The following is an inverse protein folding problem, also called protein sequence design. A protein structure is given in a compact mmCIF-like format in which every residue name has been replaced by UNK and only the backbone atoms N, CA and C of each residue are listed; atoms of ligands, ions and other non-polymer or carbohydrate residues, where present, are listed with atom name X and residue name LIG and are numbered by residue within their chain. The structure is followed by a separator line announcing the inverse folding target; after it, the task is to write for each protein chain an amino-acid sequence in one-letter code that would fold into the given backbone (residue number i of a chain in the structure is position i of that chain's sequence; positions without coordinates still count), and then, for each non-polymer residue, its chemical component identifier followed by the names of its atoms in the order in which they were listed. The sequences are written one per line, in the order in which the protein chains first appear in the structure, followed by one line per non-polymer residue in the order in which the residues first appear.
data_IF_741064744523
#
_entry.id   IF_741064744523
#
_cell.length_a   1.000
_cell.length_b   1.000
_cell.length_c   1.000
_cell.angle_alpha   90.00
_cell.angle_beta   90.00
_cell.angle_gamma   90.00
#
_symmetry.space_group_name_H-M   'P 1'
#
loop_
_entity.id
_entity.type
_entity.pdbx_description
1 polymer ?
#
# COMPACT_ATOMS: atom_id res chain seq x y z
N UNK A 1 9.93 27.57 8.82
CA UNK A 1 10.10 26.58 7.40
C UNK A 1 10.65 25.39 8.15
N UNK A 2 9.34 24.45 9.08
CA UNK A 2 10.73 23.33 9.13
C UNK A 2 10.65 22.28 8.35
N UNK A 3 11.82 22.16 7.75
CA UNK A 3 12.09 20.67 6.67
C UNK A 3 11.92 19.06 7.84
N UNK A 4 10.57 18.76 7.19
CA UNK A 4 10.37 17.05 7.54
C UNK A 4 10.49 16.47 6.62
N UNK A 5 11.97 15.77 6.19
CA UNK A 5 11.84 14.71 5.52
C UNK A 5 10.37 14.05 5.59
N UNK A 6 9.93 13.96 4.07
CA UNK A 6 8.55 12.99 3.99
C UNK A 6 9.54 11.64 3.75
N UNK A 7 9.54 10.60 4.16
CA UNK A 7 10.13 9.34 3.97
C UNK A 7 8.92 8.43 3.23
N UNK A 8 8.97 8.37 1.91
CA UNK A 8 7.78 7.84 1.25
C UNK A 8 8.16 6.32 1.40
N UNK A 9 7.27 5.43 2.00
CA UNK A 9 7.05 4.04 2.43
C UNK A 9 7.47 3.68 3.90
N UNK A 10 7.70 4.72 4.45
CA UNK A 10 8.00 4.60 6.00
C UNK A 10 6.36 4.93 6.89
N UNK A 11 5.11 4.97 6.16
CA UNK A 11 4.17 4.88 7.07
C UNK A 11 3.12 4.43 8.30
N UNK A 12 4.04 3.24 8.55
CA UNK A 12 3.22 2.79 9.46
C UNK A 12 4.28 2.76 11.02
N UNK A 13 4.01 2.69 12.30
CA UNK A 13 4.54 2.30 13.48
C UNK A 13 3.36 0.80 13.71
N UNK A 14 4.62 0.13 13.84
CA UNK A 14 4.57 -1.35 14.30
C UNK A 14 4.97 -1.60 15.63
N UNK A 15 3.40 -2.43 16.26
CA UNK A 15 4.30 -3.27 17.75
C UNK A 15 5.69 -4.49 17.55
N UNK A 16 5.97 -4.51 18.54
CA UNK A 16 6.71 -6.21 18.74
C UNK A 16 5.47 -6.81 18.66
N UNK A 17 4.69 -7.07 18.64
CA UNK A 17 3.73 -8.28 18.64
C UNK A 17 3.28 -8.35 16.95
N UNK A 18 2.91 -7.39 16.26
CA UNK A 18 2.99 -7.42 15.25
C UNK A 18 4.05 -7.78 14.38
N UNK A 19 5.18 -7.25 14.66
CA UNK A 19 6.58 -7.89 14.11
C UNK A 19 6.37 -9.47 14.03
N UNK A 20 6.29 -9.95 15.64
CA UNK A 20 6.42 -11.74 15.50
C UNK A 20 5.75 -12.38 15.02
N UNK A 21 3.81 -11.39 14.96
CA UNK A 21 3.24 -12.60 14.05
C UNK A 21 3.62 -12.39 12.44
N UNK A 22 3.71 -11.23 11.78
CA UNK A 22 4.56 -11.72 10.09
C UNK A 22 5.78 -12.73 10.67
N UNK A 23 6.67 -12.83 11.34
CA UNK A 23 7.94 -13.63 11.45
C UNK A 23 6.98 -15.30 11.74
N UNK A 24 6.07 -15.25 12.53
CA UNK A 24 5.82 -16.41 13.12
C UNK A 24 4.63 -17.30 11.54
N UNK A 25 4.02 -16.34 10.65
CA UNK A 25 3.16 -16.58 9.41
C UNK A 25 4.38 -16.68 8.46
N UNK A 26 5.93 -16.30 8.23
CA UNK A 26 6.70 -16.87 7.63
C UNK A 26 6.64 -15.92 6.79
N UNK A 27 6.29 -14.32 6.54
CA UNK A 27 6.56 -13.49 5.62
C UNK A 27 7.73 -13.51 5.49
N UNK A 28 8.36 -13.43 3.92
CA UNK A 28 9.60 -13.22 4.02
C UNK A 28 10.07 -11.70 4.35
N UNK A 29 11.81 -11.93 4.62
CA UNK A 29 12.48 -10.87 5.52
C UNK A 29 12.55 -9.81 4.10
N UNK A 30 12.96 -10.24 2.86
CA UNK A 30 12.72 -9.23 1.60
C UNK A 30 11.87 -8.38 1.05
N UNK A 31 10.56 -8.53 2.10
CA UNK A 31 9.10 -7.92 1.75
C UNK A 31 8.94 -6.95 2.76
N UNK A 32 10.12 -6.74 4.01
CA UNK A 32 9.34 -5.42 4.69
C UNK A 32 11.45 -5.54 5.50
N UNK A 33 10.93 -4.05 5.74
CA UNK A 33 12.40 -3.78 7.33
C UNK A 33 11.57 -3.33 7.84
N UNK A 34 12.37 -3.21 8.88
CA UNK A 34 11.64 -2.64 10.65
C UNK A 34 12.88 -1.85 11.16
N UNK A 35 12.57 -0.88 11.81
CA UNK A 35 13.87 0.34 12.18
C UNK A 35 12.92 0.73 13.84
N UNK A 36 13.70 0.06 14.23
CA UNK A 36 13.40 0.33 16.00
C UNK A 36 13.23 1.61 16.32
N UNK A 37 12.54 1.99 17.17
CA UNK A 37 12.16 3.48 17.45
C UNK A 37 11.76 3.50 18.82
N UNK A 38 11.84 4.70 19.40
CA UNK A 38 11.67 5.04 20.66
C UNK A 38 10.22 6.28 21.04
N UNK A 39 8.99 5.90 21.38
CA UNK A 39 8.10 7.09 21.70
C UNK A 39 8.44 7.57 22.83
N UNK A 40 8.52 8.93 23.15
CA UNK A 40 8.04 9.29 23.99
C UNK A 40 7.25 9.36 24.68
N UNK A 41 7.34 8.86 26.40
CA UNK A 41 5.82 7.90 27.12
C UNK A 41 5.48 6.97 26.68
N UNK A 42 5.91 5.87 25.81
CA UNK A 42 5.94 4.60 26.00
C UNK A 42 6.93 3.74 26.65
N UNK A 43 6.35 2.73 27.10
CA UNK A 43 7.22 1.40 27.97
C UNK A 43 7.03 0.72 26.90
N UNK A 44 7.08 0.39 25.89
CA UNK A 44 6.81 -0.58 24.59
C UNK A 44 7.43 -0.43 23.07
N UNK A 45 8.45 -1.35 22.87
CA UNK A 45 9.43 -1.69 21.76
C UNK A 45 8.29 -1.40 20.63
N UNK A 46 8.72 -0.54 19.33
CA UNK A 46 7.92 0.09 18.70
C UNK A 46 8.92 0.21 17.45
N UNK A 47 8.11 -0.18 16.14
CA UNK A 47 9.30 0.10 14.96
C UNK A 47 8.50 0.49 13.74
N UNK A 48 9.17 1.35 12.93
CA UNK A 48 8.81 1.84 11.92
C UNK A 48 8.96 0.97 10.75
N UNK A 49 7.56 0.34 9.88
CA UNK A 49 7.73 -0.48 8.87
C UNK A 49 7.67 -0.01 7.87
N UNK A 50 8.74 -0.62 7.32
CA UNK A 50 9.05 0.10 5.60
C UNK A 50 8.37 -1.45 4.62
N UNK A 51 8.03 -1.07 3.72
CA UNK A 51 7.72 -1.71 2.67
C UNK A 51 7.84 -1.51 1.54
N UNK A 52 8.91 -1.93 0.40
CA UNK A 52 9.24 -1.30 -0.71
C UNK A 52 8.42 -0.94 -1.79
N UNK A 53 7.95 -0.04 -2.10
CA UNK A 53 7.59 0.83 -3.17
C UNK A 53 7.42 0.10 -4.46
N UNK A 54 6.09 -0.72 -4.80
CA UNK A 54 5.99 -0.65 -6.74
C UNK A 54 5.74 0.02 -7.30
N UNK A 55 6.50 0.61 -8.08
CA UNK A 55 6.48 1.99 -8.90
C UNK A 55 5.36 2.16 -9.67
N UNK A 56 4.89 3.09 -10.20
CA UNK A 56 3.78 3.24 -11.09
C UNK A 56 4.09 3.25 -12.40
N UNK A 57 4.87 2.63 -12.95
CA UNK A 57 5.87 1.98 -14.05
C UNK A 57 5.42 0.91 -14.39
N UNK A 58 5.42 -0.17 -13.29
CA UNK A 58 5.01 -1.37 -13.34
C UNK A 58 3.63 -1.55 -13.20
N UNK A 59 2.83 -0.63 -13.12
CA UNK A 59 1.24 -1.22 -13.28
C UNK A 59 0.94 -1.07 -14.63
N UNK A 60 -0.29 -2.14 -15.57
CA UNK A 60 -0.69 -2.21 -16.16
C UNK A 60 -1.75 -1.55 -16.47
N UNK A 61 -1.59 -0.35 -16.92
CA UNK A 61 -3.07 0.87 -16.80
C UNK A 61 -4.08 0.88 -17.70
N UNK A 62 -4.04 -0.31 -19.27
CA UNK A 62 -4.76 -0.94 -19.82
C UNK A 62 -5.63 -2.31 -18.62
N UNK A 63 -5.21 -2.58 -18.61
CA UNK A 63 -6.35 -3.81 -17.31
C UNK A 63 -5.95 -3.27 -16.12
N UNK A 64 -6.08 -1.85 -15.79
CA UNK A 64 -5.87 -1.43 -14.36
C UNK A 64 -7.95 -0.38 -14.78
N UNK A 65 -8.10 -0.38 -13.48
CA UNK A 65 -9.76 0.58 -13.69
C UNK A 65 -9.34 2.19 -13.17
N UNK A 66 -9.25 3.37 -13.72
CA UNK A 66 -9.14 4.37 -12.76
C UNK A 66 -10.58 5.14 -13.00
N UNK A 67 -10.72 6.32 -12.03
CA UNK A 67 -12.06 6.95 -12.25
C UNK A 67 -11.29 8.38 -11.86
N UNK A 68 -12.15 9.43 -13.02
CA UNK A 68 -11.56 11.23 -12.46
C UNK A 68 -12.66 11.57 -11.02
N UNK A 69 -11.85 11.35 -10.42
CA UNK A 69 -11.99 12.02 -8.91
C UNK A 69 -11.85 13.67 -9.00
N UNK A 70 -11.67 14.23 -9.95
CA UNK A 70 -11.91 16.02 -10.12
C UNK A 70 -13.01 16.33 -9.84
N UNK A 71 -13.96 15.72 -10.67
CA UNK A 71 -15.37 16.30 -10.77
C UNK A 71 -16.18 15.47 -9.41
N UNK A 72 -16.59 15.80 -8.10
CA UNK A 72 -17.40 15.28 -7.59
C UNK A 72 -18.70 14.68 -7.84
N UNK A 73 -19.31 15.38 -8.68
CA UNK A 73 -21.00 15.29 -9.48
C UNK A 73 -20.34 14.29 -10.76
N UNK A 74 -19.46 14.00 -10.99
CA UNK A 74 -19.38 13.29 -12.43
C UNK A 74 -18.45 12.61 -12.32
N UNK A 75 -18.14 11.45 -11.53
CA UNK A 75 -16.98 10.31 -11.34
C UNK A 75 -17.00 9.15 -12.80
N UNK A 76 -16.50 10.12 -14.11
CA UNK A 76 -16.37 9.66 -15.29
C UNK A 76 -14.95 8.10 -15.19
N UNK A 77 -15.73 7.27 -15.80
CA UNK A 77 -13.96 6.08 -15.73
C UNK A 77 -13.39 6.89 -17.00
N UNK A 78 -12.27 6.83 -16.04
CA UNK A 78 -11.06 7.41 -16.89
C UNK A 78 -10.14 6.16 -18.07
N UNK A 79 -10.39 6.22 -19.29
CA UNK A 79 -9.38 5.12 -20.00
C UNK A 79 -7.97 5.55 -20.05
N UNK A 80 -7.29 5.06 -19.54
CA UNK A 80 -6.01 5.10 -19.41
C UNK A 80 -5.03 4.10 -20.16
N UNK A 81 -4.29 3.94 -21.07
CA UNK A 81 -3.42 3.08 -21.76
C UNK A 81 -2.46 3.05 -21.36
N UNK A 82 -1.51 4.00 -20.49
CA UNK A 82 0.03 4.00 -19.98
C UNK A 82 0.33 4.87 -18.78
N UNK A 83 1.16 4.47 -18.63
CA UNK A 83 1.89 5.39 -17.35
C UNK A 83 2.23 6.84 -17.49
N UNK A 84 2.65 7.46 -19.17
CA UNK A 84 2.88 8.38 -19.20
C UNK A 84 1.43 9.34 -20.00
N UNK A 85 0.43 8.17 -20.21
CA UNK A 85 -0.57 8.97 -20.29
C UNK A 85 -1.88 9.55 -18.83
N UNK A 86 -0.88 8.86 -17.61
CA UNK A 86 -1.67 8.72 -16.68
C UNK A 86 -0.76 10.17 -15.88
N UNK A 87 0.57 10.17 -16.03
CA UNK A 87 1.32 11.28 -16.05
C UNK A 87 0.95 12.69 -16.04
N UNK A 88 0.62 12.93 -17.91
CA UNK A 88 0.20 13.61 -18.66
C UNK A 88 -0.79 14.17 -17.48
N UNK A 89 -2.08 13.16 -17.56
CA UNK A 89 -3.12 13.79 -16.74
C UNK A 89 -3.11 14.73 -15.32
N UNK A 90 -1.80 13.90 -14.60
CA UNK A 90 -1.79 14.52 -13.19
C UNK A 90 -1.08 15.74 -13.18
N UNK A 91 -0.30 15.73 -13.84
CA UNK A 91 0.43 17.55 -14.66
C UNK A 91 -0.62 18.08 -15.14
N UNK A 92 -1.76 17.66 -15.89
CA UNK A 92 -2.76 18.76 -15.92
C UNK A 92 -3.91 19.03 -14.72
N UNK A 93 -4.05 18.29 -14.13
CA UNK A 93 -4.80 18.98 -12.65
C UNK A 93 -5.63 17.86 -12.00
N UNK A 94 -5.84 16.99 -13.06
CA UNK A 94 -6.56 15.65 -13.26
C UNK A 94 -6.27 14.95 -12.10
N UNK A 95 -7.28 14.57 -10.80
CA UNK A 95 -7.03 13.27 -9.82
C UNK A 95 -7.83 12.19 -10.17
N UNK A 96 -6.81 11.61 -10.29
CA UNK A 96 -7.40 9.86 -11.00
C UNK A 96 -7.32 9.08 -9.14
N UNK A 97 -8.27 8.21 -8.97
CA UNK A 97 -8.25 7.49 -8.07
C UNK A 97 -8.85 6.02 -8.30
N UNK A 98 -7.33 4.97 -8.25
CA UNK A 98 -7.42 3.56 -8.36
C UNK A 98 -8.57 2.61 -7.86
N UNK A 99 -9.78 2.32 -8.84
CA UNK A 99 -10.64 1.29 -8.12
C UNK A 99 -10.22 0.03 -8.47
N UNK A 100 -9.17 -0.55 -9.64
CA UNK A 100 -8.87 -1.74 -9.87
C UNK A 100 -6.85 -1.24 -10.55
N UNK A 101 -6.14 -2.08 -9.46
CA UNK A 101 -5.27 -1.82 -9.88
C UNK A 101 -3.97 -3.51 -10.86
N UNK A 102 -3.69 -3.41 -11.94
CA UNK A 102 -3.02 -4.15 -12.35
C UNK A 102 -1.44 -4.33 -12.48
N UNK A 103 -1.10 -5.31 -11.75
CA UNK A 103 0.66 -5.75 -11.93
C UNK A 103 1.13 -7.08 -12.15
N UNK A 104 2.29 -7.06 -12.12
CA UNK A 104 3.03 -8.19 -12.80
C UNK A 104 3.04 -9.26 -11.63
N UNK A 105 2.84 -10.76 -12.23
CA UNK A 105 2.43 -11.58 -11.59
C UNK A 105 3.51 -12.06 -10.73
N UNK A 106 4.82 -11.72 -11.30
CA UNK A 106 5.66 -12.05 -10.05
C UNK A 106 5.82 -11.38 -8.66
N UNK A 107 4.64 -10.34 -8.26
CA UNK A 107 4.45 -10.00 -6.88
C UNK A 107 3.37 -10.82 -6.49
N UNK A 108 2.92 -11.60 -7.05
CA UNK A 108 1.69 -12.67 -6.70
C UNK A 108 1.63 -13.42 -5.44
N UNK A 109 3.04 -13.92 -5.06
CA UNK A 109 3.87 -14.83 -4.00
C UNK A 109 3.79 -13.85 -3.22
N UNK A 110 3.90 -12.45 -3.09
CA UNK A 110 4.42 -12.09 -1.79
C UNK A 110 3.09 -11.30 -1.05
N UNK A 111 3.33 -11.72 0.72
CA UNK A 111 2.23 -11.55 1.71
C UNK A 111 1.84 -10.07 1.79
N UNK A 112 2.59 -8.89 1.51
CA UNK A 112 2.89 -8.02 1.83
C UNK A 112 3.18 -6.74 0.81
N UNK A 113 2.19 -6.19 0.36
CA UNK A 113 2.81 -5.25 -0.86
C UNK A 113 2.61 -3.73 -0.60
N UNK A 114 3.14 -2.94 -1.44
CA UNK A 114 3.15 -1.71 -0.83
C UNK A 114 3.01 -1.02 -2.31
N UNK A 115 2.34 -0.23 -3.24
CA UNK A 115 1.85 0.53 -4.24
C UNK A 115 1.57 1.99 -4.69
N UNK A 116 3.03 2.26 -4.58
CA UNK A 116 3.08 3.70 -4.83
C UNK A 116 1.87 4.60 -5.77
N UNK A 117 0.63 3.69 -6.18
CA UNK A 117 -0.69 4.19 -6.78
C UNK A 117 -1.37 4.68 -5.09
N UNK A 118 -1.28 3.40 -3.96
CA UNK A 118 -2.48 3.63 -3.20
C UNK A 118 -1.90 3.86 -1.49
N UNK A 119 -2.39 4.16 -0.82
CA UNK A 119 -1.79 4.81 0.68
C UNK A 119 -1.53 3.61 1.20
N UNK A 120 -1.96 2.52 1.48
CA UNK A 120 -2.39 1.16 2.41
C UNK A 120 -1.67 0.30 2.01
N UNK A 121 -1.00 -0.51 2.52
CA UNK A 121 -0.82 -1.71 2.53
C UNK A 121 -1.82 -2.74 2.03
N UNK A 122 -1.35 -4.12 0.96
CA UNK A 122 -2.38 -5.02 0.63
C UNK A 122 -1.36 -6.23 1.13
N UNK A 123 -1.94 -6.48 1.95
CA UNK A 123 -1.69 -8.13 2.53
C UNK A 123 -2.63 -8.73 2.11
N UNK A 124 -1.99 -10.73 1.76
CA UNK A 124 -2.38 -11.78 1.48
C UNK A 124 -3.76 -12.10 2.15
N UNK A 125 -4.24 -12.66 1.72
CA UNK A 125 -5.90 -13.20 2.55
C UNK A 125 -5.52 -14.13 3.65
N UNK A 126 -4.35 -14.82 3.54
CA UNK A 126 -3.82 -15.91 4.31
C UNK A 126 -3.11 -14.98 5.21
N UNK A 127 -2.49 -14.26 5.04
CA UNK A 127 -1.91 -13.19 6.26
C UNK A 127 -2.77 -12.68 7.18
N UNK A 128 -3.93 -12.03 6.21
CA UNK A 128 -5.01 -11.14 6.69
C UNK A 128 -5.64 -11.82 7.81
N UNK A 129 -6.35 -13.21 7.54
CA UNK A 129 -6.80 -14.46 8.23
C UNK A 129 -5.71 -14.50 9.60
N UNK A 130 -4.58 -14.96 9.13
CA UNK A 130 -3.92 -15.04 10.55
C UNK A 130 -3.97 -14.02 11.60
N UNK A 131 -4.05 -12.60 10.58
CA UNK A 131 -3.29 -11.44 12.02
C UNK A 131 -4.97 -11.57 12.65
N UNK A 132 -6.30 -11.70 11.67
CA UNK A 132 -7.36 -11.58 12.82
C UNK A 132 -7.22 -12.79 13.71
N UNK A 133 -6.98 -13.80 13.79
CA UNK A 133 -6.81 -14.69 15.09
C UNK A 133 -5.68 -14.62 16.12
N UNK A 134 -5.17 -13.95 16.09
CA UNK A 134 -3.82 -13.25 16.70
C UNK A 134 -4.33 -11.79 17.69
N UNK A 135 -5.38 -10.99 17.99
CA UNK A 135 -6.09 -10.32 18.16
C UNK A 135 -5.03 -9.14 18.45
N UNK A 136 -4.45 -8.64 17.16
CA UNK A 136 -3.82 -7.64 17.33
C UNK A 136 -5.21 -6.58 17.14
N UNK A 137 -4.59 -5.56 18.08
CA UNK A 137 -5.02 -3.91 18.55
C UNK A 137 -4.96 -2.95 17.00
N UNK A 138 -5.57 -2.38 16.33
CA UNK A 138 -5.90 -1.35 15.63
C UNK A 138 -5.40 -1.79 13.93
N UNK A 139 -5.41 -3.14 14.14
CA UNK A 139 -5.71 -3.42 12.95
C UNK A 139 -7.15 -3.37 12.02
N UNK A 140 -7.15 -2.56 11.24
CA UNK A 140 -8.23 -2.24 10.20
C UNK A 140 -8.30 -2.76 8.92
N UNK A 141 -9.37 -4.07 8.25
CA UNK A 141 -9.49 -4.17 7.03
C UNK A 141 -9.97 -3.20 6.20
N UNK A 142 -10.23 -2.43 4.92
CA UNK A 142 -10.59 -1.58 3.97
C UNK A 142 -11.48 -2.37 3.44
N UNK A 143 -12.90 -2.95 3.35
CA UNK A 143 -13.41 -3.87 2.51
C UNK A 143 -13.88 -3.21 0.58
N UNK A 144 -13.41 -1.54 0.57
CA UNK A 144 -14.24 -1.25 -0.58
C UNK A 144 -13.49 0.08 -1.10
N UNK A 145 -11.37 -0.33 -1.10
CA UNK A 145 -11.34 0.97 -1.62
C UNK A 145 -10.34 0.96 -2.92
N UNK A 146 -9.72 -0.33 -2.84
CA UNK A 146 -9.23 -0.51 -4.54
C UNK A 146 -8.84 -2.48 -4.80
N UNK A 147 -9.02 -2.90 -5.70
CA UNK A 147 -8.87 -4.22 -6.13
C UNK A 147 -7.66 -4.38 -6.76
N UNK A 148 -6.68 -5.15 -6.39
CA UNK A 148 -5.22 -5.67 -6.26
C UNK A 148 -5.59 -6.92 -8.05
N UNK A 149 -5.09 -6.39 -8.80
CA UNK A 149 -5.05 -8.14 -9.87
C UNK A 149 -4.19 -8.53 -10.37
N UNK A 150 -3.38 -9.55 -11.01
CA UNK A 150 -1.85 -9.99 -10.92
C UNK A 150 -2.14 -10.17 -12.27
N UNK A 151 -0.89 -10.09 -13.49
CA UNK A 151 -1.31 -10.26 -15.35
C UNK A 151 0.27 -10.78 -15.51
#
# INVERSE_FOLDING_TARGET
MGFSPYFLGCSFIISQKFLECLREFGVNDDQFNVLPINIRGADISMYILYVSMIPLELIDFRESLLIDASNPYSKGVATIESYQEFRNGQESGVFFEFQKICIPEKFQRESILNLQAESNLFFSEELVRFLLTKDISGFEILKRQTELIFN
#
